data_IF_530621360188
#
_entry.id   IF_530621360188
#
_cell.length_a   1.000
_cell.length_b   1.000
_cell.length_c   1.000
_cell.angle_alpha   90.00
_cell.angle_beta   90.00
_cell.angle_gamma   90.00
#
_symmetry.space_group_name_H-M   'P 1'
#
loop_
_entity.id
_entity.type
_entity.pdbx_description
1 polymer ?
#
# COMPACT_ATOMS: atom_id res chain seq x y z
N UNK A 1 15.12 -0.03 5.11
CA UNK A 1 14.70 1.04 4.95
C UNK A 1 15.04 2.00 4.14
N UNK A 2 14.75 2.19 3.02
CA UNK A 2 14.65 2.67 1.45
C UNK A 2 15.40 4.13 1.98
N UNK A 3 16.23 4.92 2.64
CA UNK A 3 16.62 6.01 3.09
C UNK A 3 18.34 5.83 2.61
N UNK A 4 18.59 4.17 2.92
CA UNK A 4 20.00 3.79 2.59
C UNK A 4 19.89 2.97 2.10
N UNK A 5 19.09 2.06 1.49
CA UNK A 5 18.75 1.48 0.57
C UNK A 5 18.81 0.01 1.32
N UNK A 6 18.99 -0.41 2.00
CA UNK A 6 19.36 -1.65 2.85
C UNK A 6 18.06 -2.46 3.00
N UNK A 7 16.92 -2.03 2.73
CA UNK A 7 15.56 -2.90 1.89
C UNK A 7 16.16 -4.14 1.23
N UNK A 8 17.19 -3.31 0.26
CA UNK A 8 17.78 -4.34 -1.12
C UNK A 8 17.97 -5.70 -0.54
N UNK A 9 18.52 -5.50 1.11
CA UNK A 9 19.52 -6.61 1.18
C UNK A 9 18.57 -7.67 1.86
N UNK A 10 17.13 -7.18 2.20
CA UNK A 10 16.11 -8.34 2.62
C UNK A 10 16.05 -9.37 1.53
N UNK A 11 15.86 -10.64 1.89
CA UNK A 11 14.95 -11.99 1.04
C UNK A 11 13.80 -11.65 1.38
N UNK A 12 12.94 -11.55 0.05
CA UNK A 12 12.07 -11.14 0.40
C UNK A 12 11.01 -12.26 -0.52
N UNK A 13 9.93 -13.05 -0.10
CA UNK A 13 8.76 -13.15 -0.69
C UNK A 13 7.81 -12.57 -1.29
N UNK A 14 7.67 -11.56 -0.39
CA UNK A 14 6.03 -11.02 -1.29
C UNK A 14 6.61 -9.08 -0.91
N UNK A 15 6.58 -8.83 -1.75
CA UNK A 15 6.69 -7.16 -1.90
C UNK A 15 5.81 -6.43 -2.00
N UNK A 16 5.89 -5.17 -0.87
CA UNK A 16 5.09 -3.99 -1.69
C UNK A 16 5.44 -2.73 -1.47
N UNK A 17 5.34 -2.29 -2.92
CA UNK A 17 5.56 -0.48 -3.35
C UNK A 17 4.15 -0.05 -3.34
N UNK A 18 3.93 1.16 -2.38
CA UNK A 18 2.91 1.63 -2.26
C UNK A 18 3.03 2.93 -3.28
N UNK A 19 4.41 3.80 -2.76
CA UNK A 19 4.72 5.00 -3.47
C UNK A 19 6.32 5.07 -4.13
N UNK A 20 6.45 6.10 -4.87
CA UNK A 20 7.93 6.18 -4.89
C UNK A 20 8.04 7.84 -5.50
N UNK A 21 8.46 8.60 -4.02
CA UNK A 21 8.47 10.47 -4.01
C UNK A 21 10.16 10.66 -4.08
N UNK A 22 10.41 11.88 -4.30
CA UNK A 22 11.28 12.23 -4.69
C UNK A 22 12.38 12.91 -3.36
N UNK A 23 13.07 11.74 -2.64
CA UNK A 23 13.13 11.28 -1.23
C UNK A 23 14.94 11.00 -0.97
N UNK A 24 15.55 10.70 0.22
CA UNK A 24 16.47 10.58 0.28
C UNK A 24 17.43 10.34 -0.89
N UNK A 25 17.66 11.89 -1.55
CA UNK A 25 18.26 12.25 -3.08
C UNK A 25 20.32 12.44 -2.13
N UNK A 26 20.43 12.70 -0.93
CA UNK A 26 21.45 12.55 0.31
C UNK A 26 22.45 11.40 -0.85
N UNK A 27 21.21 9.74 -0.37
CA UNK A 27 21.78 8.57 -0.03
C UNK A 27 21.88 8.00 -1.84
N UNK A 28 20.64 8.46 -2.74
CA UNK A 28 20.83 7.95 -4.39
C UNK A 28 21.41 8.90 -5.45
N UNK A 29 22.03 9.99 -4.86
CA UNK A 29 22.55 10.82 -5.68
C UNK A 29 21.45 11.53 -6.81
N UNK A 30 20.51 10.42 -7.32
CA UNK A 30 19.49 10.84 -8.31
C UNK A 30 18.28 9.90 -8.13
N UNK A 31 17.40 10.57 -9.24
CA UNK A 31 16.35 9.89 -8.83
C UNK A 31 15.89 8.79 -10.02
N UNK A 32 16.82 8.59 -10.60
CA UNK A 32 17.09 7.44 -11.42
C UNK A 32 17.88 6.48 -10.95
N UNK A 33 18.21 6.47 -9.47
CA UNK A 33 19.13 5.45 -8.98
C UNK A 33 17.93 4.81 -7.63
N UNK A 34 17.11 6.31 -7.74
CA UNK A 34 16.18 5.76 -6.32
C UNK A 34 15.44 4.81 -7.68
N UNK A 35 14.84 5.13 -8.51
CA UNK A 35 14.00 4.12 -9.25
C UNK A 35 14.57 2.92 -9.68
N UNK A 36 16.13 3.11 -10.08
CA UNK A 36 16.39 1.19 -10.17
C UNK A 36 15.87 0.64 -8.72
N UNK A 37 16.53 1.38 -8.30
CA UNK A 37 16.52 0.71 -6.78
C UNK A 37 15.32 0.26 -6.16
N UNK A 38 13.97 0.79 -6.59
CA UNK A 38 13.07 0.31 -6.41
C UNK A 38 12.56 -0.87 -7.52
N UNK A 39 13.10 -0.48 -8.55
CA UNK A 39 13.50 -1.85 -9.93
C UNK A 39 13.67 -3.01 -9.53
N UNK A 40 15.18 -3.06 -8.76
CA UNK A 40 15.57 -3.78 -7.72
C UNK A 40 15.32 -5.36 -6.56
N UNK A 41 14.52 -4.15 -6.23
CA UNK A 41 13.50 -5.13 -5.39
C UNK A 41 12.36 -5.66 -5.60
N UNK A 42 12.17 -5.20 -6.54
CA UNK A 42 10.70 -5.90 -7.47
C UNK A 42 11.53 -7.16 -7.78
N UNK A 43 12.36 -7.08 -8.45
CA UNK A 43 12.78 -7.98 -9.41
C UNK A 43 13.27 -8.86 -8.49
N UNK A 44 14.10 -9.15 -7.13
CA UNK A 44 14.47 -10.30 -6.38
C UNK A 44 13.36 -10.66 -6.16
N UNK A 45 11.70 -10.60 -5.96
CA UNK A 45 10.81 -11.58 -5.42
C UNK A 45 10.57 -12.56 -6.12
N UNK A 46 10.80 -13.58 -5.96
CA UNK A 46 11.02 -14.77 -6.27
C UNK A 46 9.77 -14.92 -7.02
N UNK A 47 9.97 -16.75 -8.24
CA UNK A 47 9.07 -16.85 -9.03
C UNK A 47 7.61 -17.11 -7.84
N UNK A 48 8.21 -18.07 -6.57
CA UNK A 48 6.79 -18.17 -5.94
C UNK A 48 6.17 -17.11 -4.89
N UNK A 49 6.75 -15.81 -5.49
CA UNK A 49 6.09 -14.85 -3.88
C UNK A 49 5.65 -13.47 -5.54
N UNK A 50 4.68 -12.90 -4.65
CA UNK A 50 4.49 -11.36 -5.52
C UNK A 50 5.03 -10.34 -4.81
N UNK A 51 4.91 -9.26 -5.97
CA UNK A 51 5.11 -7.69 -5.63
C UNK A 51 3.78 -7.38 -5.87
N UNK A 52 3.19 -6.76 -5.10
CA UNK A 52 2.23 -5.78 -4.87
C UNK A 52 2.23 -4.53 -5.08
N UNK A 53 1.80 -3.53 -6.58
CA UNK A 53 2.42 -2.65 -6.42
C UNK A 53 1.38 -1.45 -6.68
N UNK A 54 1.33 -0.26 -6.32
CA UNK A 54 0.24 0.55 -6.71
C UNK A 54 0.26 1.48 -7.83
N UNK A 55 -0.98 1.17 -8.46
CA UNK A 55 -0.55 1.66 -9.95
C UNK A 55 -1.56 3.26 -10.21
N UNK A 56 -1.60 4.01 -9.02
CA UNK A 56 -2.02 5.28 -8.57
C UNK A 56 -0.86 5.71 -8.87
N UNK A 57 0.00 5.75 -8.29
CA UNK A 57 1.15 6.81 -8.23
C UNK A 57 2.15 6.49 -10.01
N UNK A 58 1.96 7.52 -10.11
CA UNK A 58 2.64 8.43 -11.73
C UNK A 58 4.17 7.51 -11.59
N UNK A 59 5.19 7.66 -10.64
CA UNK A 59 6.28 7.14 -10.56
C UNK A 59 6.27 5.77 -10.83
N UNK A 60 6.08 5.14 -9.92
CA UNK A 60 5.38 3.79 -9.99
C UNK A 60 4.79 3.11 -11.57
N UNK A 61 3.86 3.91 -12.29
CA UNK A 61 2.96 3.53 -13.37
C UNK A 61 4.55 3.68 -14.79
N UNK A 62 5.48 4.37 -14.53
CA UNK A 62 6.69 4.69 -15.05
C UNK A 62 7.22 3.83 -15.21
N UNK A 63 7.94 3.11 -13.83
CA UNK A 63 9.05 2.10 -13.95
C UNK A 63 8.55 0.58 -13.96
N UNK A 64 7.12 0.62 -14.15
CA UNK A 64 6.71 -0.85 -14.50
C UNK A 64 6.55 -1.62 -15.96
N UNK A 65 6.66 -0.47 -16.68
CA UNK A 65 7.64 -0.76 -18.10
C UNK A 65 9.05 -1.09 -18.46
N UNK A 66 9.93 -1.06 -17.23
CA UNK A 66 10.98 -1.51 -17.20
C UNK A 66 11.64 -2.93 -16.41
N UNK A 67 10.35 -3.68 -15.30
CA UNK A 67 10.35 -4.39 -14.75
C UNK A 67 10.26 -5.70 -15.71
N UNK A 68 10.97 -6.51 -15.99
CA UNK A 68 11.28 -8.19 -16.65
C UNK A 68 10.29 -9.03 -15.59
N UNK A 69 10.41 -8.80 -13.85
CA UNK A 69 9.29 -9.81 -13.21
C UNK A 69 8.01 -10.27 -13.90
N UNK A 70 7.65 -11.24 -13.77
CA UNK A 70 6.38 -11.24 -14.25
C UNK A 70 5.09 -11.75 -12.65
N UNK A 71 5.82 -11.77 -11.77
CA UNK A 71 4.65 -12.15 -10.95
C UNK A 71 4.38 -10.44 -10.50
N UNK A 72 4.11 -9.85 -10.96
CA UNK A 72 3.38 -8.30 -10.29
C UNK A 72 2.02 -8.79 -10.41
N UNK A 73 1.53 -8.40 -9.30
CA UNK A 73 -0.03 -7.80 -8.95
C UNK A 73 0.22 -6.28 -8.82
N UNK A 74 -0.85 -5.64 -9.53
CA UNK A 74 -1.26 -4.50 -9.11
C UNK A 74 -2.76 -3.88 -8.08
N UNK A 75 -2.46 -3.00 -7.39
CA UNK A 75 -3.69 -2.49 -6.81
C UNK A 75 -3.73 -1.13 -6.55
N UNK A 76 -5.32 -0.08 -6.50
CA UNK A 76 -5.04 0.37 -7.02
C UNK A 76 -6.92 1.18 -6.84
N UNK A 77 -6.88 2.59 -7.24
CA UNK A 77 -8.21 2.75 -7.81
C UNK A 77 -8.66 2.67 -9.06
N UNK A 78 -7.49 2.97 -9.66
CA UNK A 78 -7.21 2.30 -11.32
C UNK A 78 -8.28 1.36 -12.07
N UNK A 79 -8.87 1.62 -12.99
CA UNK A 79 -9.57 0.37 -13.51
C UNK A 79 -8.55 -0.94 -14.25
N UNK A 80 -7.54 -0.43 -14.15
CA UNK A 80 -6.52 -1.19 -15.27
C UNK A 80 -5.38 -2.40 -13.69
N UNK A 81 -6.17 -1.96 -12.50
CA UNK A 81 -5.81 -2.41 -10.94
C UNK A 81 -6.09 -4.15 -11.32
N UNK A 82 -5.29 -5.05 -11.23
CA UNK A 82 -5.69 -6.25 -10.40
C UNK A 82 -6.35 -6.50 -8.91
N UNK A 83 -6.25 -5.33 -8.12
CA UNK A 83 -7.09 -5.19 -7.11
C UNK A 83 -7.44 -3.87 -7.25
N UNK A 84 -8.41 -3.61 -7.55
CA UNK A 84 -9.09 -2.53 -7.76
C UNK A 84 -9.90 -2.19 -6.89
N UNK A 85 -9.84 -0.87 -6.24
CA UNK A 85 -10.70 -0.78 -4.96
C UNK A 85 -11.90 0.18 -5.86
N UNK A 86 -12.61 -0.24 -5.41
CA UNK A 86 -14.14 0.44 -5.80
C UNK A 86 -14.99 0.98 -5.09
N UNK A 87 -15.96 2.04 -5.25
CA UNK A 87 -17.18 2.26 -4.07
C UNK A 87 -16.75 3.07 -2.66
N UNK A 88 -15.64 4.01 -2.82
CA UNK A 88 -14.52 4.22 -1.62
C UNK A 88 -15.74 4.81 -0.75
N UNK A 89 -16.02 5.20 0.56
CA UNK A 89 -16.68 5.96 1.37
C UNK A 89 -15.94 6.36 2.72
N UNK A 90 -16.25 7.61 3.12
CA UNK A 90 -15.73 8.09 4.38
C UNK A 90 -16.83 8.17 5.23
N UNK A 91 -16.45 8.27 6.90
CA UNK A 91 -17.12 9.00 7.35
C UNK A 91 -15.90 9.21 8.42
N UNK A 92 -16.40 9.94 9.93
CA UNK A 92 -15.46 10.63 10.97
C UNK A 92 -14.70 9.25 11.38
N UNK A 93 -14.87 8.14 11.51
CA UNK A 93 -14.23 7.34 12.04
C UNK A 93 -13.94 6.27 11.46
N UNK A 94 -14.55 5.59 10.25
CA UNK A 94 -14.01 4.57 9.25
C UNK A 94 -14.07 5.23 7.68
N UNK A 95 -13.14 4.04 6.98
CA UNK A 95 -13.57 4.15 5.17
C UNK A 95 -13.91 2.93 5.05
N UNK A 96 -14.92 2.67 4.53
CA UNK A 96 -15.55 1.56 3.79
C UNK A 96 -15.23 1.96 1.95
N UNK A 97 -15.04 0.42 1.55
CA UNK A 97 -15.08 0.19 0.28
C UNK A 97 -15.12 -1.10 -0.72
N UNK A 98 -15.02 -1.50 -1.50
CA UNK A 98 -15.26 -2.73 -1.98
C UNK A 98 -13.93 -2.76 -2.78
N UNK A 99 -13.59 -4.24 -3.12
CA UNK A 99 -12.83 -4.66 -4.20
C UNK A 99 -12.85 -5.72 -4.75
N UNK A 100 -12.12 -5.11 -6.66
CA UNK A 100 -12.64 -6.32 -7.54
C UNK A 100 -11.39 -6.88 -8.19
N UNK A 101 -11.49 -7.86 -7.65
CA UNK A 101 -9.99 -8.91 -8.18
C UNK A 101 -10.63 -10.46 -9.04
N UNK A 102 -9.48 -10.81 -9.97
CA UNK A 102 -9.54 -12.19 -10.68
C UNK A 102 -8.87 -13.66 -9.57
N UNK A 103 -10.09 -14.34 -9.00
CA UNK A 103 -9.22 -15.41 -8.28
C UNK A 103 -8.64 -16.10 -8.83
N UNK A 104 -8.15 -16.94 -8.10
CA UNK A 104 -6.99 -18.44 -8.74
C UNK A 104 -7.51 -18.82 -9.93
N UNK A 105 -8.62 -19.13 -9.78
CA UNK A 105 -9.62 -19.83 -11.18
C UNK A 105 -9.93 -18.54 -12.10
N UNK A 106 -9.33 -17.45 -12.34
CA UNK A 106 -9.36 -16.14 -13.23
C UNK A 106 -11.35 -15.56 -13.39
N UNK A 107 -12.04 -16.03 -11.99
CA UNK A 107 -12.72 -15.71 -11.84
C UNK A 107 -13.29 -14.47 -11.03
N UNK A 108 -13.80 -13.53 -11.54
CA UNK A 108 -14.05 -11.74 -11.35
C UNK A 108 -15.14 -12.17 -9.68
N UNK A 109 -14.07 -11.72 -8.75
CA UNK A 109 -14.71 -11.74 -7.76
C UNK A 109 -14.95 -10.42 -6.84
N UNK A 110 -15.96 -10.15 -6.15
CA UNK A 110 -16.05 -8.88 -5.36
C UNK A 110 -15.96 -9.12 -3.88
N UNK A 111 -15.08 -8.23 -3.12
CA UNK A 111 -15.50 -8.28 -1.85
C UNK A 111 -15.94 -7.01 -1.57
N UNK A 112 -17.14 -6.95 -0.92
CA UNK A 112 -18.22 -5.92 -0.67
C UNK A 112 -17.91 -5.20 1.21
N UNK A 113 -18.38 -4.24 1.14
CA UNK A 113 -18.12 -3.53 2.26
C UNK A 113 -16.97 -4.08 3.61
N UNK A 114 -15.69 -3.66 3.11
CA UNK A 114 -13.94 -4.01 3.62
C UNK A 114 -14.52 -2.68 4.34
N UNK A 115 -14.39 -2.38 5.43
CA UNK A 115 -14.42 -1.31 6.67
C UNK A 115 -13.01 -1.70 7.38
N UNK A 116 -12.31 -0.15 7.55
CA UNK A 116 -10.86 0.12 7.80
C UNK A 116 -11.37 1.38 9.17
N UNK A 117 -10.70 0.99 10.22
CA UNK A 117 -11.15 2.00 11.13
C UNK A 117 -9.39 3.14 11.31
N UNK A 118 -9.80 3.55 9.97
CA UNK A 118 -8.46 4.36 9.43
C UNK A 118 -9.29 5.26 8.54
N UNK A 119 -8.89 6.23 8.32
CA UNK A 119 -9.43 7.69 7.42
C UNK A 119 -8.25 7.78 6.60
N UNK A 120 -9.24 8.27 5.24
CA UNK A 120 -8.33 8.51 4.00
C UNK A 120 -8.03 7.38 2.99
N UNK A 121 -7.57 7.72 1.59
CA UNK A 121 -7.34 7.51 0.34
C UNK A 121 -6.09 6.51 0.90
N UNK A 122 -4.82 7.31 1.30
CA UNK A 122 -3.60 6.51 1.45
C UNK A 122 -3.62 5.08 2.67
N UNK A 123 -4.72 5.06 3.50
CA UNK A 123 -5.10 4.30 4.27
C UNK A 123 -5.69 3.04 3.56
N UNK A 124 -6.67 3.28 3.02
CA UNK A 124 -7.38 2.11 2.35
C UNK A 124 -6.67 2.29 1.00
N UNK A 125 -5.39 2.46 0.49
CA UNK A 125 -4.55 1.85 -0.53
C UNK A 125 -3.79 0.89 0.19
N UNK A 126 -2.85 1.30 1.78
CA UNK A 126 -2.43 0.42 2.67
C UNK A 126 -3.20 -0.70 2.77
N UNK A 127 -4.06 -0.93 3.12
CA UNK A 127 -5.36 -1.83 3.51
C UNK A 127 -5.19 -2.96 2.55
N UNK A 128 -5.74 -1.83 1.41
CA UNK A 128 -5.99 -2.89 -0.09
C UNK A 128 -4.62 -3.88 -0.24
N UNK A 129 -3.22 -3.43 -0.48
CA UNK A 129 -2.46 -4.30 -0.59
C UNK A 129 -1.81 -5.36 0.30
N UNK A 130 -2.09 -4.87 1.46
CA UNK A 130 -2.11 -6.32 2.85
C UNK A 130 -3.13 -6.71 2.81
N UNK A 131 -4.53 -6.51 2.00
CA UNK A 131 -5.56 -7.63 2.19
C UNK A 131 -5.10 -8.66 0.45
N UNK A 132 -4.69 -8.29 -0.42
CA UNK A 132 -4.23 -8.64 -1.59
C UNK A 132 -3.23 -9.75 -1.11
N UNK A 133 -2.28 -9.44 -0.45
CA UNK A 133 -1.48 -10.48 0.21
C UNK A 133 -2.11 -11.38 1.14
N UNK A 134 -2.86 -11.49 1.89
CA UNK A 134 -3.43 -12.00 2.60
C UNK A 134 -4.26 -13.14 1.72
N UNK A 135 -5.05 -12.28 0.36
CA UNK A 135 -5.54 -13.35 -0.34
C UNK A 135 -4.56 -14.43 -1.07
N UNK A 136 -3.41 -14.06 -1.36
CA UNK A 136 -2.28 -14.58 -2.18
C UNK A 136 -2.10 -15.69 -1.29
N UNK A 137 -2.01 -15.34 -0.13
CA UNK A 137 -1.31 -16.48 1.04
C UNK A 137 -2.82 -17.34 1.59
N UNK A 138 -3.63 -17.05 0.81
CA UNK A 138 -4.76 -18.27 1.66
C UNK A 138 -5.73 -17.95 2.22
N UNK A 139 -5.64 -16.94 2.72
CA UNK A 139 -6.23 -16.05 4.33
C UNK A 139 -7.67 -16.14 4.01
N UNK A 140 -8.86 -16.57 4.49
CA UNK A 140 -10.34 -16.18 4.23
C UNK A 140 -10.54 -14.92 4.77
N UNK A 141 -11.35 -14.71 3.93
CA UNK A 141 -11.85 -13.09 3.52
C UNK A 141 -12.72 -12.40 4.93
N UNK A 142 -12.95 -13.56 5.73
CA UNK A 142 -13.69 -13.29 6.91
C UNK A 142 -13.13 -12.60 7.84
N UNK A 143 -11.95 -13.72 8.26
CA UNK A 143 -10.21 -13.25 8.78
C UNK A 143 -9.93 -11.60 8.70
N UNK A 144 -9.85 -11.72 7.21
CA UNK A 144 -9.08 -10.66 6.75
C UNK A 144 -9.88 -9.26 7.42
N UNK A 145 -10.84 -9.67 6.67
CA UNK A 145 -12.17 -8.22 6.90
C UNK A 145 -12.22 -8.21 8.45
N UNK A 146 -12.43 -8.88 9.39
CA UNK A 146 -12.12 -8.88 11.05
C UNK A 146 -11.12 -7.91 11.40
N UNK A 147 -9.79 -8.71 11.10
CA UNK A 147 -8.51 -7.88 11.35
C UNK A 147 -8.60 -6.42 10.59
N UNK A 148 -8.82 -5.92 9.68
CA UNK A 148 -9.31 -4.70 8.95
C UNK A 148 -9.89 -3.93 9.96
N UNK A 149 -11.14 -4.18 10.34
CA UNK A 149 -12.14 -3.68 10.81
C UNK A 149 -11.19 -3.46 12.94
N UNK A 150 -10.80 -4.38 13.01
CA UNK A 150 -10.75 -4.26 14.05
C UNK A 150 -8.65 -3.20 14.51
N UNK A 151 -8.17 -3.26 13.17
CA UNK A 151 -6.83 -2.22 13.42
C UNK A 151 -7.00 -1.00 13.26
N UNK A 152 -6.37 -0.55 14.71
CA UNK A 152 -6.46 0.89 15.06
C UNK A 152 -5.22 1.64 14.67
N UNK A 153 -4.62 1.54 13.56
CA UNK A 153 -3.27 2.45 13.17
C UNK A 153 -1.90 1.50 14.14
N UNK A 154 -0.64 2.07 13.41
CA UNK A 154 0.48 2.20 13.71
C UNK A 154 0.50 3.94 14.65
N UNK A 155 1.50 3.72 15.78
CA UNK A 155 1.67 4.74 16.20
C UNK A 155 2.50 6.16 15.45
N UNK A 156 2.28 7.07 15.78
CA UNK A 156 2.94 8.48 15.20
C UNK A 156 2.35 8.14 13.81
N UNK A 157 0.99 7.91 13.71
CA UNK A 157 0.46 7.95 12.27
C UNK A 157 -0.94 8.34 12.52
N UNK A 158 -1.00 9.66 12.68
CA UNK A 158 -2.22 10.83 13.28
C UNK A 158 -2.85 9.82 14.62
N UNK A 159 -2.03 10.08 15.28
CA UNK A 159 -2.01 9.22 16.78
C UNK A 159 -2.83 10.08 17.77
N UNK A 160 -3.95 9.93 18.24
CA UNK A 160 -4.83 10.93 19.32
C UNK A 160 -3.57 11.21 20.35
N UNK A 161 -3.25 11.84 20.99
CA UNK A 161 -2.08 11.48 22.31
C UNK A 161 -3.77 12.16 23.59
N UNK A 162 -4.10 13.40 23.57
CA UNK A 162 -4.93 13.53 24.44
C UNK A 162 -5.83 14.79 23.86
N UNK A 163 -6.97 14.57 24.63
CA UNK A 163 -7.47 16.09 24.68
C UNK A 163 -7.80 17.08 25.86
N UNK A 164 -7.49 18.46 25.23
CA UNK A 164 -7.24 19.69 26.47
C UNK A 164 -8.60 20.87 25.49
N UNK A 165 -9.44 21.00 26.45
CA UNK A 165 -10.40 22.05 26.11
C UNK A 165 -11.05 21.96 25.06
N UNK A 166 -11.60 20.82 24.45
CA UNK A 166 -12.36 20.20 23.34
C UNK A 166 -11.01 20.31 22.06
N UNK A 167 -9.89 20.98 22.36
CA UNK A 167 -8.90 20.61 21.42
C UNK A 167 -8.89 19.07 21.61
N UNK A 168 -8.17 18.24 20.22
CA UNK A 168 -7.77 16.77 20.33
C UNK A 168 -6.22 17.14 19.30
N UNK A 169 -5.29 16.59 20.44
CA UNK A 169 -3.91 16.78 19.87
C UNK A 169 -3.59 15.05 19.52
N UNK A 170 -2.71 15.47 18.20
CA UNK A 170 -2.18 14.19 17.58
C UNK A 170 -0.79 14.52 17.47
N UNK A 171 0.10 12.97 17.51
CA UNK A 171 1.38 12.56 17.00
C UNK A 171 1.23 12.31 15.68
N UNK A 172 2.31 13.15 14.63
CA UNK A 172 2.35 12.27 12.95
C UNK A 172 3.82 12.08 13.36
N UNK A 173 4.20 11.85 11.84
CA UNK A 173 5.72 11.27 11.94
C UNK A 173 5.72 11.88 10.39
N UNK A 174 4.59 12.81 9.59
CA UNK A 174 4.93 13.02 8.81
C UNK A 174 6.06 14.61 8.53
N UNK A 175 7.14 14.48 7.67
CA UNK A 175 8.22 14.99 7.03
C UNK A 175 8.05 15.51 6.58
N UNK A 176 7.63 14.82 5.37
CA UNK A 176 7.89 14.85 3.74
C UNK A 176 6.56 15.74 3.14
N UNK A 177 6.91 16.87 2.65
CA UNK A 177 5.35 17.85 1.72
C UNK A 177 4.36 16.86 1.44
N UNK A 178 4.36 15.47 0.62
CA UNK A 178 3.35 14.64 0.03
C UNK A 178 3.02 14.14 1.45
N UNK A 179 3.74 13.71 2.49
CA UNK A 179 3.19 12.92 3.11
C UNK A 179 1.91 13.69 4.79
N UNK A 180 2.38 15.31 4.50
CA UNK A 180 1.85 16.45 5.36
C UNK A 180 0.88 16.48 4.32
N UNK A 181 0.70 16.65 3.37
CA UNK A 181 -0.52 17.39 2.31
C UNK A 181 -1.93 16.09 2.38
N UNK A 182 -1.47 14.60 2.71
CA UNK A 182 -1.99 13.66 2.71
C UNK A 182 -3.15 13.58 3.75
#
# INVERSE_FOLDING_TARGET
DESDGSFLKLPVNYSIVTNIDYEHIDYYKSYKNLENAFIQFIEKTPVIGKSLICIDNKNIKKILKKIKNKNILTYGFSKEANYRISNPRYNSKYSFFDLDYKNFNNKKTKIKNVNLKLIGEHNVLNATAALAVCINLGVKINIIKKALKNFSGVQRRMTKIFTKNKNEFFDDYAHHPTEISS
#
